data_IF_795134250127
#
_entry.id   IF_795134250127
#
_cell.length_a   1.000
_cell.length_b   1.000
_cell.length_c   1.000
_cell.angle_alpha   90.00
_cell.angle_beta   90.00
_cell.angle_gamma   90.00
#
_symmetry.space_group_name_H-M   'P 1'
#
loop_
_entity.id
_entity.type
_entity.pdbx_description
1 polymer ?
#
# COMPACT_ATOMS: atom_id res chain seq x y z
N UNK A 1 4.15 26.81 -26.42
CA UNK A 1 3.82 27.46 -25.15
C UNK A 1 3.66 26.10 -24.31
N UNK A 2 4.92 25.44 -23.38
CA UNK A 2 4.56 24.74 -22.39
C UNK A 2 4.96 25.04 -21.02
N UNK A 3 3.87 24.82 -20.41
CA UNK A 3 3.34 25.09 -18.92
C UNK A 3 4.28 23.67 -18.19
N UNK A 4 5.81 24.14 -17.24
CA UNK A 4 6.49 23.37 -16.36
C UNK A 4 5.62 23.96 -15.16
N UNK A 5 4.77 22.75 -14.64
CA UNK A 5 4.48 22.79 -13.03
C UNK A 5 5.08 21.99 -12.24
N UNK A 6 6.57 22.56 -12.13
CA UNK A 6 7.39 21.96 -11.04
C UNK A 6 6.79 22.09 -9.64
N UNK A 7 6.43 20.73 -8.90
CA UNK A 7 5.99 20.76 -8.02
C UNK A 7 6.76 19.47 -6.82
N UNK A 8 7.89 19.87 -7.01
CA UNK A 8 8.86 19.40 -6.03
C UNK A 8 8.78 19.69 -3.83
N UNK A 9 7.79 19.16 -3.92
CA UNK A 9 7.54 19.31 -2.23
C UNK A 9 8.41 18.25 -1.77
N UNK A 10 9.48 18.67 -0.93
CA UNK A 10 10.98 17.49 -0.48
C UNK A 10 10.10 17.09 0.42
N UNK A 11 10.02 15.60 0.29
CA UNK A 11 11.03 14.78 1.05
C UNK A 11 12.18 13.82 0.49
N UNK A 12 13.25 13.95 0.73
CA UNK A 12 14.17 13.22 0.03
C UNK A 12 14.42 11.84 0.39
N UNK A 13 13.03 11.21 -0.16
CA UNK A 13 12.86 9.88 0.36
C UNK A 13 13.74 9.11 -1.34
N UNK A 14 14.77 8.35 -0.65
CA UNK A 14 15.58 7.57 -1.53
C UNK A 14 14.37 7.14 -2.60
N UNK A 15 14.22 6.89 -4.14
CA UNK A 15 13.21 6.20 -4.32
C UNK A 15 13.15 4.75 -3.69
N UNK A 16 11.94 4.54 -3.48
CA UNK A 16 11.76 3.37 -2.79
C UNK A 16 12.26 2.18 -4.09
N UNK A 17 12.47 1.07 -3.11
CA UNK A 17 12.99 -0.47 -3.93
C UNK A 17 11.81 -0.52 -4.93
N UNK A 18 11.46 -1.64 -6.20
CA UNK A 18 10.13 -1.57 -6.59
C UNK A 18 9.34 -2.61 -6.27
N UNK A 19 9.60 -3.45 -4.79
CA UNK A 19 9.57 -4.52 -4.29
C UNK A 19 8.71 -3.52 -2.76
N UNK A 20 9.45 -2.82 -2.14
CA UNK A 20 8.75 -2.10 -1.42
C UNK A 20 7.74 -0.88 -1.63
N UNK A 21 7.56 -0.47 -3.08
CA UNK A 21 6.57 0.30 -3.85
C UNK A 21 5.49 -0.54 -4.05
N UNK A 22 5.63 -2.52 -4.30
CA UNK A 22 4.68 -2.70 -4.78
C UNK A 22 4.31 -3.27 -3.45
N UNK A 23 5.07 -3.82 -2.09
CA UNK A 23 4.10 -3.95 -0.54
C UNK A 23 3.66 -2.90 -0.63
N UNK A 24 3.56 -1.62 -0.39
CA UNK A 24 2.93 -0.51 -0.13
C UNK A 24 1.49 -0.57 -0.93
N UNK A 25 1.95 -0.93 -2.42
CA UNK A 25 0.55 -1.01 -3.05
C UNK A 25 -0.73 -1.98 -2.63
N UNK A 26 -0.05 -3.05 -2.07
CA UNK A 26 -1.24 -4.29 -2.11
C UNK A 26 -1.14 -3.87 -0.49
N UNK A 27 -0.45 -3.40 -0.11
CA UNK A 27 -1.59 -2.92 1.75
C UNK A 27 -2.80 -2.02 1.14
N UNK A 28 -2.46 -0.88 0.52
CA UNK A 28 -3.63 -0.49 0.04
C UNK A 28 -5.08 -0.92 -0.31
N UNK A 29 -4.69 -2.03 -1.33
CA UNK A 29 -5.47 -3.05 -1.62
C UNK A 29 -6.48 -3.50 -0.79
N UNK A 30 -5.72 -4.23 0.51
CA UNK A 30 -6.05 -4.97 1.19
C UNK A 30 -6.84 -3.72 2.38
N UNK A 31 -6.22 -2.26 2.67
CA UNK A 31 -7.55 -1.37 2.69
C UNK A 31 -8.49 -1.36 2.78
N UNK A 32 -8.60 -1.33 1.25
CA UNK A 32 -9.66 -1.12 0.52
C UNK A 32 -10.69 -2.45 0.38
N UNK A 33 -10.32 -3.16 0.35
CA UNK A 33 -10.57 -5.16 1.00
C UNK A 33 -11.67 -4.80 1.76
N UNK A 34 -10.90 -4.48 3.03
CA UNK A 34 -11.30 -4.38 4.12
C UNK A 34 -12.69 -3.49 4.30
N UNK A 35 -12.28 -2.27 3.52
CA UNK A 35 -13.57 -0.69 4.19
C UNK A 35 -14.32 -1.33 3.10
N UNK A 36 -14.25 -2.27 2.17
CA UNK A 36 -15.36 -2.58 0.90
C UNK A 36 -16.39 -3.79 2.02
N UNK A 37 -15.64 -4.49 2.67
CA UNK A 37 -16.28 -5.74 3.71
C UNK A 37 -17.28 -4.99 4.67
N UNK A 38 -16.48 -4.18 5.67
CA UNK A 38 -16.62 -3.47 6.58
C UNK A 38 -17.85 -2.84 6.12
N UNK A 39 -18.24 -2.04 5.44
CA UNK A 39 -19.64 -1.57 4.82
C UNK A 39 -20.66 -2.76 4.62
N UNK A 40 -20.61 -4.25 3.91
CA UNK A 40 -21.07 -5.11 4.59
C UNK A 40 -22.06 -4.87 2.90
N UNK A 41 -23.60 -5.14 3.26
CA UNK A 41 -24.56 -5.13 2.17
C UNK A 41 -24.54 -4.02 1.04
N UNK A 42 -24.42 -2.77 1.96
CA UNK A 42 -24.15 -1.10 1.45
C UNK A 42 -23.04 -1.25 -0.04
N UNK A 43 -21.94 -1.74 0.32
CA UNK A 43 -20.45 -1.93 -0.73
C UNK A 43 -21.04 -3.28 -2.14
N UNK A 44 -21.35 -2.54 -3.26
CA UNK A 44 -21.62 -3.46 -4.56
C UNK A 44 -20.34 -4.38 -4.65
N UNK A 45 -18.84 -4.05 -3.97
CA UNK A 45 -17.74 -4.58 -4.21
C UNK A 45 -17.98 -5.51 -2.86
N UNK A 46 -18.22 -6.13 -1.95
CA UNK A 46 -18.07 -6.53 -0.68
C UNK A 46 -17.69 -8.33 -1.20
N UNK A 47 -18.72 -8.68 -1.83
CA UNK A 47 -18.19 -9.90 -2.30
C UNK A 47 -16.68 -10.14 -3.21
N UNK A 48 -16.95 -8.99 -3.84
CA UNK A 48 -15.60 -8.88 -4.39
C UNK A 48 -13.99 -8.79 -3.44
N UNK A 49 -14.29 -7.75 -2.63
CA UNK A 49 -13.34 -7.56 -1.94
C UNK A 49 -13.01 -8.83 -0.68
N UNK A 50 -13.97 -9.60 -0.22
CA UNK A 50 -13.96 -10.71 0.63
C UNK A 50 -12.97 -12.16 -0.38
N UNK A 51 -13.14 -11.86 -1.31
CA UNK A 51 -12.72 -12.98 -2.13
C UNK A 51 -11.44 -12.47 -2.76
N UNK A 52 -11.10 -11.21 -2.92
CA UNK A 52 -9.88 -10.61 -3.37
C UNK A 52 -8.82 -11.09 -2.26
N UNK A 53 -9.01 -10.66 -0.66
CA UNK A 53 -8.63 -10.17 0.10
C UNK A 53 -7.57 -11.04 0.51
N UNK A 54 -7.77 -12.55 0.43
CA UNK A 54 -7.06 -13.86 0.72
C UNK A 54 -5.77 -13.57 -0.11
N UNK A 55 -6.18 -13.39 -1.56
CA UNK A 55 -5.19 -13.16 -2.53
C UNK A 55 -4.05 -11.87 -2.26
N UNK A 56 -5.03 -10.98 -1.82
CA UNK A 56 -3.50 -9.81 -1.77
C UNK A 56 -3.07 -9.50 -0.38
N UNK A 57 -3.40 -10.53 0.64
CA UNK A 57 -2.55 -11.22 2.12
C UNK A 57 -1.27 -12.45 1.79
N UNK A 58 -1.68 -13.18 0.26
CA UNK A 58 -0.95 -13.69 0.24
C UNK A 58 0.25 -13.20 -0.44
N UNK A 59 0.08 -12.31 -1.47
CA UNK A 59 0.78 -11.49 -2.43
C UNK A 59 1.86 -10.52 -1.65
N UNK A 60 1.28 -10.28 -0.95
CA UNK A 60 1.78 -9.16 0.51
C UNK A 60 3.04 -10.09 1.41
N UNK A 61 2.84 -10.74 1.64
CA UNK A 61 3.22 -11.96 3.03
C UNK A 61 4.86 -12.96 1.99
N UNK A 62 4.28 -13.13 0.65
CA UNK A 62 5.16 -13.48 -0.21
C UNK A 62 6.33 -12.51 -0.81
N UNK A 63 5.56 -11.22 -0.76
CA UNK A 63 6.87 -9.81 -1.02
C UNK A 63 7.79 -9.99 -0.04
N UNK A 64 7.16 -9.66 1.35
CA UNK A 64 8.06 -9.78 2.42
C UNK A 64 9.20 -10.37 2.48
N UNK A 65 8.83 -12.06 2.49
CA UNK A 65 9.62 -12.82 2.48
C UNK A 65 10.64 -12.58 1.48
N UNK A 66 10.18 -11.88 0.42
CA UNK A 66 11.50 -11.72 -0.69
C UNK A 66 12.51 -10.50 -0.57
N UNK A 67 12.08 -9.72 0.50
CA UNK A 67 12.75 -8.63 1.17
C UNK A 67 13.99 -8.60 1.70
N UNK A 68 14.94 -7.68 1.19
CA UNK A 68 16.48 -7.84 2.02
C UNK A 68 15.91 -7.04 3.68
N UNK A 69 16.76 -7.21 4.31
CA UNK A 69 16.37 -6.52 5.96
C UNK A 69 16.59 -4.96 5.31
N UNK A 70 16.93 -4.21 4.57
CA UNK A 70 17.02 -2.98 4.42
C UNK A 70 15.74 -2.34 3.50
N UNK A 71 15.10 -3.21 2.88
CA UNK A 71 13.59 -3.11 2.03
C UNK A 71 12.73 -3.48 3.19
N UNK A 72 13.05 -4.22 4.05
CA UNK A 72 11.84 -4.65 5.23
C UNK A 72 11.80 -3.44 5.66
N UNK A 73 12.68 -3.04 6.30
CA UNK A 73 13.08 -1.78 7.60
C UNK A 73 12.37 -0.38 6.88
N UNK A 74 12.35 -0.07 5.56
CA UNK A 74 11.79 0.98 4.64
C UNK A 74 10.56 0.52 4.56
N UNK A 75 10.00 -0.75 4.32
CA UNK A 75 8.85 -0.45 4.14
C UNK A 75 7.96 -0.60 5.67
N UNK A 76 8.53 -0.91 6.59
CA UNK A 76 8.25 -0.18 8.04
C UNK A 76 8.08 0.86 8.48
N UNK A 77 8.93 1.53 7.73
CA UNK A 77 8.82 3.11 8.19
C UNK A 77 7.77 3.49 7.61
N UNK A 78 7.97 3.11 6.02
CA UNK A 78 6.61 3.45 5.04
C UNK A 78 5.19 3.60 5.77
N UNK A 79 4.87 2.16 6.32
CA UNK A 79 3.57 1.66 6.90
C UNK A 79 3.61 2.44 8.15
N UNK A 80 4.44 2.79 9.05
CA UNK A 80 4.37 3.58 10.11
C UNK A 80 4.08 5.24 10.19
N UNK A 81 4.56 5.52 8.97
CA UNK A 81 4.37 6.39 8.50
C UNK A 81 2.83 7.37 7.84
N UNK A 82 2.31 6.22 7.50
CA UNK A 82 1.28 6.05 6.83
C UNK A 82 -0.02 6.00 7.97
N UNK A 83 0.48 5.11 9.34
CA UNK A 83 -0.39 5.38 10.40
C UNK A 83 -0.15 6.48 10.65
N UNK A 84 0.07 7.07 11.06
CA UNK A 84 0.48 8.90 11.99
C UNK A 84 -0.25 9.72 11.26
N UNK A 85 -0.07 9.39 9.52
CA UNK A 85 -1.06 10.43 8.94
C UNK A 85 -2.49 10.43 8.97
N UNK A 86 -3.10 8.97 9.45
CA UNK A 86 -4.38 8.38 9.87
C UNK A 86 -5.21 8.57 10.80
N UNK A 87 -4.43 9.07 12.11
CA UNK A 87 -4.65 9.60 13.87
C UNK A 87 -4.58 10.93 13.13
#
# INVERSE_FOLDING_TARGET
MFITRSSDSGSATKPSSARVARALEIHRSVAACNAHIARGSDSTHALTAALMLPCYKTEFRNLVLALTSDEERELRYALDALCDCAA
#
